data_IF_047443244180
#
_entry.id   IF_047443244180
#
_cell.length_a   1.000
_cell.length_b   1.000
_cell.length_c   1.000
_cell.angle_alpha   90.00
_cell.angle_beta   90.00
_cell.angle_gamma   90.00
#
_symmetry.space_group_name_H-M   'P 1'
#
loop_
_entity.id
_entity.type
_entity.pdbx_description
1 polymer ?
#
# COMPACT_ATOMS: atom_id res chain seq x y z
N UNK A 1 -44.55 -21.46 9.16
CA UNK A 1 -43.34 -22.04 8.72
C UNK A 1 -43.64 -21.09 7.03
N UNK A 2 -42.63 -20.66 7.06
CA UNK A 2 -41.22 -20.07 7.38
C UNK A 2 -41.17 -18.90 6.60
N UNK A 3 -40.95 -17.67 6.73
CA UNK A 3 -40.03 -16.70 7.07
C UNK A 3 -39.36 -16.53 5.65
N UNK A 4 -39.94 -15.10 5.50
CA UNK A 4 -39.05 -14.39 4.31
C UNK A 4 -37.96 -14.18 4.52
N UNK A 5 -36.45 -14.11 4.43
CA UNK A 5 -35.48 -14.27 4.67
C UNK A 5 -35.04 -12.66 3.90
N UNK A 6 -35.46 -11.35 4.70
CA UNK A 6 -34.75 -10.22 4.55
C UNK A 6 -33.42 -10.03 4.53
N UNK A 7 -32.49 -9.58 3.13
CA UNK A 7 -31.56 -9.30 3.31
C UNK A 7 -30.65 -7.95 3.92
N UNK A 8 -30.07 -8.88 5.52
CA UNK A 8 -29.74 -7.42 6.23
C UNK A 8 -28.19 -6.86 5.12
N UNK A 9 -28.76 -5.91 4.54
CA UNK A 9 -27.14 -5.23 3.92
C UNK A 9 -26.77 -4.73 5.27
N UNK A 10 -25.27 -5.47 5.29
CA UNK A 10 -24.61 -4.58 5.99
C UNK A 10 -24.11 -2.88 5.90
N UNK A 11 -24.16 -2.33 6.18
CA UNK A 11 -23.59 -0.78 5.96
C UNK A 11 -22.50 -0.73 5.94
N UNK A 12 -21.75 -1.01 5.42
CA UNK A 12 -19.76 -0.87 5.30
C UNK A 12 -19.33 0.42 5.56
N UNK A 13 -20.39 1.46 6.03
CA UNK A 13 -19.50 2.64 6.15
C UNK A 13 -19.13 2.92 7.85
N UNK A 14 -17.36 2.82 7.25
CA UNK A 14 -16.67 2.46 8.85
C UNK A 14 -16.85 3.83 9.36
N UNK A 15 -17.94 3.85 10.30
CA UNK A 15 -17.81 5.21 11.33
C UNK A 15 -16.71 5.90 12.01
N UNK A 16 -15.27 5.98 11.53
CA UNK A 16 -14.76 6.72 12.02
C UNK A 16 -14.54 8.21 10.74
N UNK A 17 -14.30 9.47 11.87
CA UNK A 17 -13.90 10.53 11.13
C UNK A 17 -12.28 9.64 10.16
N UNK A 18 -12.58 10.49 9.19
CA UNK A 18 -10.85 9.85 8.43
C UNK A 18 -9.85 10.66 9.00
N UNK A 19 -8.80 9.89 9.60
CA UNK A 19 -7.60 10.30 9.51
C UNK A 19 -7.51 11.63 8.76
N UNK A 20 -7.34 12.89 9.61
CA UNK A 20 -6.49 14.08 9.03
C UNK A 20 -4.94 14.12 9.30
N UNK A 21 -4.07 14.49 8.40
CA UNK A 21 -2.89 13.66 8.53
C UNK A 21 -2.00 15.42 8.22
N UNK A 22 -2.51 16.11 7.07
CA UNK A 22 -1.80 17.50 7.52
C UNK A 22 -2.50 18.26 7.47
N UNK A 23 -2.31 19.76 7.16
CA UNK A 23 -2.94 20.88 8.48
C UNK A 23 -3.67 21.57 6.55
N UNK A 24 -3.38 21.16 5.55
CA UNK A 24 -4.36 21.42 4.72
C UNK A 24 -5.80 19.84 4.12
N UNK A 25 -6.36 19.50 4.41
CA UNK A 25 -6.87 18.25 3.68
C UNK A 25 -7.33 18.13 2.39
N UNK A 26 -6.63 19.26 1.76
CA UNK A 26 -6.78 19.11 0.17
C UNK A 26 -5.40 17.76 0.11
N UNK A 27 -4.88 18.01 0.79
CA UNK A 27 -3.18 16.83 0.55
C UNK A 27 -3.70 15.62 0.96
N UNK A 28 -4.45 15.52 1.90
CA UNK A 28 -4.92 13.75 2.01
C UNK A 28 -5.29 13.35 1.11
N UNK A 29 -6.52 14.32 0.60
CA UNK A 29 -7.87 13.90 -0.49
C UNK A 29 -6.63 12.96 -1.65
N UNK A 30 -5.87 14.08 -2.10
CA UNK A 30 -4.59 14.21 -3.05
C UNK A 30 -4.51 12.81 -2.86
N UNK A 31 -3.26 12.83 -1.66
CA UNK A 31 -2.54 11.27 -1.24
C UNK A 31 -3.77 10.03 -1.34
N UNK A 32 -5.10 10.23 -1.11
CA UNK A 32 -5.86 9.06 -0.98
C UNK A 32 -6.62 8.91 -2.36
N UNK A 33 -6.31 9.55 -2.91
CA UNK A 33 -6.37 9.33 -4.54
C UNK A 33 -5.78 9.21 -5.45
N UNK A 34 -4.74 9.29 -5.14
CA UNK A 34 -3.36 8.30 -5.71
C UNK A 34 -3.30 7.40 -5.37
N UNK A 35 -3.33 6.73 -3.97
CA UNK A 35 -3.13 5.51 -3.48
C UNK A 35 -4.20 4.72 -4.03
N UNK A 36 -5.17 4.99 -4.42
CA UNK A 36 -6.48 4.60 -5.07
C UNK A 36 -5.60 3.89 -6.62
N UNK A 37 -5.59 4.77 -6.89
CA UNK A 37 -4.60 4.53 -8.59
C UNK A 37 -3.76 3.90 -8.32
N UNK A 38 -2.60 3.77 -7.27
CA UNK A 38 -1.53 2.94 -7.54
C UNK A 38 -1.95 1.46 -7.25
N UNK A 39 -3.13 1.54 -6.61
CA UNK A 39 -4.48 0.33 -5.92
C UNK A 39 -4.55 -0.48 -7.34
N UNK A 40 -5.15 0.07 -8.09
CA UNK A 40 -5.42 -0.18 -9.55
C UNK A 40 -4.38 -0.26 -10.34
N UNK A 41 -3.31 0.17 -10.71
CA UNK A 41 -2.26 0.24 -11.48
C UNK A 41 -1.75 -1.69 -10.96
N UNK A 42 -1.61 -1.79 -9.27
CA UNK A 42 -1.02 -2.83 -9.05
C UNK A 42 -2.14 -4.01 -9.31
N UNK A 43 -3.36 -3.50 -9.55
CA UNK A 43 -4.43 -4.84 -10.12
C UNK A 43 -4.00 -5.48 -11.33
N UNK A 44 -3.96 -4.01 -12.11
CA UNK A 44 -3.90 -4.27 -13.76
C UNK A 44 -2.60 -5.24 -14.32
N UNK A 45 -1.68 -4.78 -13.35
CA UNK A 45 -0.27 -5.65 -13.54
C UNK A 45 -0.88 -7.28 -13.18
N UNK A 46 -1.55 -7.31 -12.24
CA UNK A 46 -1.20 -8.17 -11.51
C UNK A 46 -2.46 -9.42 -12.71
N UNK A 47 -3.56 -8.64 -13.99
CA UNK A 47 -4.19 -8.98 -14.41
C UNK A 47 -3.55 -9.17 -15.82
N UNK A 48 -2.22 -8.49 -15.91
CA UNK A 48 -1.08 -8.95 -17.26
C UNK A 48 -0.82 -10.18 -16.98
N UNK A 49 -0.27 -10.30 -16.03
CA UNK A 49 0.66 -10.90 -15.44
C UNK A 49 0.05 -12.35 -15.50
N UNK A 50 -1.27 -12.67 -14.97
CA UNK A 50 -2.36 -13.67 -15.67
C UNK A 50 -2.44 -14.04 -17.04
N UNK A 51 -2.74 -13.08 -17.57
CA UNK A 51 -2.53 -13.00 -19.16
C UNK A 51 -1.23 -13.54 -19.71
N UNK A 52 -0.46 -13.44 -19.59
CA UNK A 52 1.25 -13.97 -19.74
C UNK A 52 1.47 -15.34 -19.19
N UNK A 53 1.15 -15.84 -17.80
CA UNK A 53 0.73 -17.24 -17.61
C UNK A 53 -0.44 -18.24 -18.37
N UNK A 54 -1.21 -17.50 -18.84
CA UNK A 54 -2.30 -18.51 -19.28
C UNK A 54 -1.43 -18.23 -20.99
N UNK A 55 -1.13 -17.84 -21.47
CA UNK A 55 -0.56 -17.82 -22.86
C UNK A 55 0.07 -18.79 -22.78
N UNK A 56 1.30 -18.82 -21.56
CA UNK A 56 2.64 -19.41 -21.55
C UNK A 56 1.98 -20.87 -21.29
N UNK A 57 0.93 -21.46 -20.49
CA UNK A 57 0.15 -22.79 -20.33
C UNK A 57 -0.32 -23.21 -21.64
N UNK A 58 -0.95 -22.21 -22.56
CA UNK A 58 -1.25 -22.96 -23.56
C UNK A 58 -2.73 -22.74 -23.58
N UNK A 59 -3.22 -21.92 -22.49
CA UNK A 59 -4.72 -21.77 -22.23
C UNK A 59 -5.50 -20.73 -22.61
N UNK A 60 -6.73 -21.04 -23.45
CA UNK A 60 -6.93 -19.47 -23.98
C UNK A 60 -7.39 -18.63 -22.94
N UNK A 61 -7.33 -17.62 -23.79
CA UNK A 61 -7.43 -16.08 -22.86
C UNK A 61 -8.72 -15.87 -23.34
N UNK A 62 -9.69 -15.64 -22.16
CA UNK A 62 -10.66 -15.40 -22.12
C UNK A 62 -10.71 -14.60 -20.70
N UNK A 63 -12.13 -13.44 -20.54
CA UNK A 63 -12.16 -12.81 -19.26
C UNK A 63 -12.49 -13.60 -17.80
N UNK A 64 -13.33 -14.75 -18.34
CA UNK A 64 -13.59 -15.52 -17.29
C UNK A 64 -12.40 -16.59 -17.20
N UNK A 65 -11.71 -16.85 -18.37
CA UNK A 65 -9.98 -17.31 -17.93
C UNK A 65 -9.12 -16.77 -16.41
N UNK A 66 -9.03 -15.55 -17.19
CA UNK A 66 -8.27 -14.39 -15.82
C UNK A 66 -9.10 -14.51 -14.78
N UNK A 67 -10.46 -14.14 -14.99
CA UNK A 67 -11.13 -13.79 -13.34
C UNK A 67 -11.10 -15.67 -12.40
N UNK A 68 -10.92 -16.32 -13.20
CA UNK A 68 -10.70 -17.69 -12.32
C UNK A 68 -9.08 -18.23 -11.91
N UNK A 69 -8.14 -17.35 -12.49
CA UNK A 69 -7.18 -17.38 -12.76
C UNK A 69 -6.73 -17.72 -11.13
N UNK A 70 -6.17 -18.70 -10.45
CA UNK A 70 -5.65 -18.89 -9.44
C UNK A 70 -4.05 -18.88 -8.90
N UNK A 71 -3.34 -18.26 -8.98
CA UNK A 71 -2.09 -18.15 -8.53
C UNK A 71 -1.40 -18.98 -7.54
N UNK A 72 -0.50 -19.51 -7.60
CA UNK A 72 0.21 -20.16 -6.70
C UNK A 72 1.01 -19.75 -5.56
N UNK A 73 1.50 -20.56 -4.53
CA UNK A 73 2.27 -19.67 -3.50
C UNK A 73 3.50 -19.03 -4.48
N UNK A 74 4.15 -19.71 -5.84
CA UNK A 74 5.55 -18.75 -6.01
C UNK A 74 5.11 -17.80 -6.98
N UNK A 75 3.95 -17.56 -7.33
CA UNK A 75 3.09 -16.72 -8.67
C UNK A 75 2.69 -15.40 -7.40
N UNK A 76 2.31 -15.83 -6.01
CA UNK A 76 1.69 -15.57 -5.08
C UNK A 76 3.37 -14.23 -4.45
N UNK A 77 4.04 -15.12 -4.28
CA UNK A 77 5.86 -14.13 -4.29
C UNK A 77 6.08 -13.35 -4.93
N UNK A 78 6.58 -13.75 -6.14
CA UNK A 78 6.98 -12.76 -7.36
C UNK A 78 5.59 -11.36 -7.32
N UNK A 79 4.59 -11.75 -7.40
CA UNK A 79 3.78 -10.63 -7.32
C UNK A 79 3.82 -9.59 -5.99
N UNK A 80 3.99 -10.29 -4.75
CA UNK A 80 4.47 -9.48 -3.34
C UNK A 80 5.47 -8.47 -3.39
N UNK A 81 6.48 -9.78 -4.02
CA UNK A 81 8.02 -8.54 -4.18
C UNK A 81 8.20 -7.75 -4.80
N UNK A 82 7.48 -7.71 -6.15
CA UNK A 82 7.03 -6.60 -7.08
C UNK A 82 6.31 -5.37 -6.81
N UNK A 83 5.62 -5.66 -5.79
CA UNK A 83 4.58 -4.93 -5.29
C UNK A 83 4.98 -3.82 -4.53
N UNK A 84 6.44 -4.42 -3.71
CA UNK A 84 7.14 -4.10 -2.66
C UNK A 84 7.96 -3.21 -3.28
N UNK A 85 8.45 -3.85 -4.56
CA UNK A 85 9.31 -2.74 -5.47
C UNK A 85 8.57 -0.99 -5.80
N UNK A 86 7.40 -1.75 -6.05
CA UNK A 86 6.35 -0.44 -7.04
C UNK A 86 6.11 0.22 -5.58
N UNK A 87 5.92 0.15 -4.31
CA UNK A 87 5.81 0.49 -3.28
C UNK A 87 7.04 1.55 -3.07
N UNK A 88 7.93 0.97 -2.94
CA UNK A 88 9.47 1.75 -2.82
C UNK A 88 9.38 3.03 -3.80
N UNK A 89 9.13 2.66 -5.09
CA UNK A 89 9.29 3.37 -6.17
C UNK A 89 8.10 4.76 -6.11
N UNK A 90 6.58 4.40 -5.31
CA UNK A 90 5.72 5.52 -5.15
C UNK A 90 5.79 6.28 -4.22
N UNK A 91 6.60 5.82 -2.96
CA UNK A 91 6.96 6.31 -2.10
C UNK A 91 8.56 7.10 -1.57
N UNK A 92 9.15 6.86 -2.68
CA UNK A 92 10.76 6.74 -2.70
C UNK A 92 10.90 8.67 -1.99
N UNK A 93 10.34 9.67 -2.31
CA UNK A 93 10.15 10.79 -1.78
C UNK A 93 9.91 10.71 0.26
N UNK A 94 8.86 10.06 0.38
CA UNK A 94 8.70 10.01 1.62
C UNK A 94 9.81 9.24 2.70
N UNK A 95 10.54 8.23 1.80
CA UNK A 95 11.48 7.51 2.08
C UNK A 95 13.22 8.59 2.41
N UNK A 96 13.41 9.28 1.45
CA UNK A 96 14.17 10.04 0.96
C UNK A 96 13.99 11.47 2.81
N UNK A 97 12.88 11.60 2.83
CA UNK A 97 12.29 12.65 3.79
C UNK A 97 12.95 11.82 4.89
N UNK A 98 11.97 10.79 5.21
CA UNK A 98 12.78 9.98 6.50
C UNK A 98 13.96 9.75 7.00
N UNK A 99 14.65 9.27 5.51
CA UNK A 99 16.14 9.10 6.05
C UNK A 99 17.00 10.71 6.56
N UNK A 100 16.69 11.66 5.56
CA UNK A 100 17.38 12.90 6.01
C UNK A 100 16.70 13.48 7.47
N UNK A 101 15.50 12.88 7.86
CA UNK A 101 15.07 13.69 9.26
C UNK A 101 16.44 12.73 10.37
N UNK A 102 16.25 11.16 9.63
CA UNK A 102 16.74 10.35 10.73
C UNK A 102 18.78 10.76 10.55
N UNK A 103 18.93 10.71 9.99
CA UNK A 103 20.63 11.56 9.61
C UNK A 103 20.45 13.17 10.42
N UNK A 104 19.63 13.99 10.40
CA UNK A 104 19.55 15.51 11.33
C UNK A 104 19.22 14.86 12.65
N UNK A 105 18.66 13.87 13.00
CA UNK A 105 18.44 13.44 14.51
C UNK A 105 19.61 12.59 15.18
N UNK A 106 20.43 11.77 14.07
CA UNK A 106 21.81 11.46 14.29
C UNK A 106 23.03 12.13 14.43
N UNK A 107 23.00 13.48 14.14
CA UNK A 107 24.28 14.89 14.11
C UNK A 107 23.70 15.30 14.75
N UNK A 108 22.38 15.90 15.13
CA UNK A 108 21.89 16.92 16.32
C UNK A 108 22.54 15.55 17.40
N UNK A 109 23.78 16.98 17.97
CA UNK A 109 24.21 16.10 19.40
C UNK A 109 23.98 15.46 20.23
N UNK A 110 24.48 14.33 20.62
CA UNK A 110 23.78 13.45 21.67
C UNK A 110 23.65 14.26 22.99
N UNK A 111 22.17 14.08 23.32
CA UNK A 111 21.04 15.08 24.33
C UNK A 111 22.44 14.29 25.54
N UNK A 112 22.97 13.73 25.38
CA UNK A 112 23.69 12.72 26.54
C UNK A 112 25.07 13.48 26.64
N UNK A 113 25.37 14.09 25.44
CA UNK A 113 26.98 14.87 25.14
C UNK A 113 26.46 16.34 25.98
N UNK A 114 25.27 17.16 25.67
CA UNK A 114 24.82 18.04 26.24
C UNK A 114 24.70 18.34 28.16
N UNK A 115 24.09 16.67 28.58
CA UNK A 115 24.03 16.49 29.98
C UNK A 115 25.32 16.50 30.21
N UNK A 116 26.21 15.81 30.40
CA UNK A 116 27.37 15.53 30.33
C UNK A 116 28.33 17.03 30.73
N UNK A 117 27.96 17.78 29.79
CA UNK A 117 28.60 19.08 29.60
C UNK A 117 27.85 20.37 31.07
N UNK A 118 27.27 20.04 31.51
CA UNK A 118 26.55 20.81 32.20
C UNK A 118 26.50 20.12 33.61
N UNK A 119 26.52 19.15 34.05
CA UNK A 119 26.81 18.18 34.78
C UNK A 119 28.26 18.52 35.62
N UNK A 120 29.34 18.29 34.62
CA UNK A 120 31.08 19.02 35.11
C UNK A 120 30.81 19.95 35.27
N UNK A 121 30.47 21.12 35.02
CA UNK A 121 30.05 22.66 35.27
C UNK A 121 29.78 23.17 36.55
#
# INVERSE_FOLDING_TARGET
MSSDTEKIELQKKARGQRPEYFADPAIDKVLSITMALAGETAVMRDRLDTIERLLASGRPVSKESVDAYQPNENVRAERDAWRDEFLDVVFRIVHQEREELAKRAAEARPYQEAIDLVEKS
#
